data_IF_381286634531
#
_entry.id   IF_381286634531
#
_cell.length_a   1.000
_cell.length_b   1.000
_cell.length_c   1.000
_cell.angle_alpha   90.00
_cell.angle_beta   90.00
_cell.angle_gamma   90.00
#
_symmetry.space_group_name_H-M   'P 1'
#
loop_
_entity.id
_entity.type
_entity.pdbx_description
1 polymer ?
#
# COMPACT_ATOMS: atom_id res chain seq x y z
N UNK A 1 -17.09 15.27 -24.91
CA UNK A 1 -16.39 15.73 -24.05
C UNK A 1 -17.46 16.02 -22.89
N UNK A 2 -16.80 15.75 -21.30
CA UNK A 2 -16.95 15.90 -19.99
C UNK A 2 -17.00 16.95 -19.18
N UNK A 3 -18.08 18.16 -19.80
CA UNK A 3 -17.95 19.45 -19.03
C UNK A 3 -19.00 19.81 -17.67
N UNK A 4 -19.80 18.54 -17.82
CA UNK A 4 -20.72 18.34 -16.33
C UNK A 4 -20.62 18.53 -15.43
N UNK A 5 -20.67 19.51 -14.56
CA UNK A 5 -20.35 20.12 -13.15
C UNK A 5 -20.22 18.82 -12.29
N UNK A 6 -21.58 17.70 -11.98
CA UNK A 6 -21.80 16.73 -11.14
C UNK A 6 -20.50 15.77 -11.48
N UNK A 7 -20.05 15.24 -12.59
CA UNK A 7 -19.00 14.52 -13.23
C UNK A 7 -17.40 15.34 -12.91
N UNK A 8 -17.45 16.49 -13.17
CA UNK A 8 -16.22 17.17 -12.60
C UNK A 8 -15.89 17.13 -11.21
N UNK A 9 -16.98 17.40 -10.53
CA UNK A 9 -16.60 16.95 -8.93
C UNK A 9 -15.98 15.59 -8.33
N UNK A 10 -16.66 15.12 -9.24
CA UNK A 10 -17.00 13.45 -8.90
C UNK A 10 -15.10 13.02 -9.18
N UNK A 11 -14.76 13.48 -10.36
CA UNK A 11 -13.60 13.42 -10.85
C UNK A 11 -12.68 14.11 -9.57
N UNK A 12 -12.68 15.32 -9.23
CA UNK A 12 -12.05 16.38 -8.53
C UNK A 12 -12.50 15.42 -6.88
N UNK A 13 -13.16 14.76 -6.51
CA UNK A 13 -12.65 13.68 -5.01
C UNK A 13 -12.09 12.66 -5.40
N UNK A 14 -12.20 12.15 -6.67
CA UNK A 14 -11.13 10.63 -6.91
C UNK A 14 -10.06 10.93 -6.81
N UNK A 15 -9.10 13.03 -7.42
CA UNK A 15 -8.06 12.92 -7.16
C UNK A 15 -7.55 13.09 -6.22
N UNK A 16 -8.36 13.83 -4.95
CA UNK A 16 -8.25 14.09 -3.92
C UNK A 16 -7.65 12.96 -3.14
N UNK A 17 -8.77 11.63 -3.57
CA UNK A 17 -8.79 10.26 -2.92
C UNK A 17 -7.10 9.67 -3.33
N UNK A 18 -6.72 10.03 -4.74
CA UNK A 18 -5.43 9.43 -5.22
C UNK A 18 -3.99 10.13 -4.44
N UNK A 19 -4.49 11.46 -4.20
CA UNK A 19 -3.36 11.85 -3.24
C UNK A 19 -3.14 11.69 -1.74
N UNK A 20 -4.43 11.13 -1.13
CA UNK A 20 -4.25 10.94 -0.22
C UNK A 20 -3.63 8.99 0.29
N UNK A 21 -3.90 8.54 -1.13
CA UNK A 21 -3.64 6.91 -0.99
C UNK A 21 -2.01 7.22 -1.45
N UNK A 22 -1.51 8.26 -2.18
CA UNK A 22 0.00 8.43 -2.41
C UNK A 22 0.55 9.08 -1.67
N UNK A 23 0.27 10.13 -0.28
CA UNK A 23 0.73 10.26 0.65
C UNK A 23 0.70 8.81 1.91
N UNK A 24 -0.19 7.69 1.91
CA UNK A 24 -0.41 6.89 2.58
C UNK A 24 0.76 5.67 1.80
N UNK A 25 0.85 5.57 0.71
CA UNK A 25 1.78 4.90 0.31
C UNK A 25 3.50 5.44 0.68
N UNK A 26 3.89 6.83 0.56
CA UNK A 26 5.18 7.49 0.74
C UNK A 26 5.37 7.05 2.70
N UNK A 27 4.19 7.44 3.23
CA UNK A 27 4.50 7.26 4.73
C UNK A 27 4.58 5.71 5.17
N UNK A 28 4.13 4.45 4.19
CA UNK A 28 4.49 3.38 4.65
C UNK A 28 5.59 2.90 4.31
N UNK A 29 6.39 3.48 3.20
CA UNK A 29 7.88 3.01 2.49
C UNK A 29 8.58 3.41 3.75
N UNK A 30 8.21 5.25 3.59
CA UNK A 30 9.24 5.53 5.13
C UNK A 30 9.45 4.58 6.51
N UNK A 31 8.07 3.87 6.85
CA UNK A 31 8.30 2.75 8.03
C UNK A 31 9.27 1.53 7.43
N UNK A 32 8.53 0.85 6.20
CA UNK A 32 9.61 -0.05 5.68
C UNK A 32 11.48 0.77 5.53
N UNK A 33 11.66 1.35 5.24
CA UNK A 33 12.99 1.95 5.11
C UNK A 33 13.46 1.61 6.66
N UNK A 34 12.78 2.43 7.48
CA UNK A 34 13.04 2.28 9.01
C UNK A 34 13.32 1.15 9.73
N UNK A 35 12.08 0.48 9.64
CA UNK A 35 12.23 -1.32 9.90
C UNK A 35 13.45 -1.96 9.08
N UNK A 36 13.50 -1.59 8.00
CA UNK A 36 14.95 -2.50 7.06
C UNK A 36 16.53 -1.82 8.11
N UNK A 37 16.46 -0.86 8.08
CA UNK A 37 17.69 -0.19 9.41
C UNK A 37 17.45 -1.20 10.43
N UNK A 38 16.81 -1.16 11.00
CA UNK A 38 16.53 -2.10 12.45
C UNK A 38 16.66 -3.16 12.13
N UNK A 39 16.47 -3.92 11.11
CA UNK A 39 16.84 -5.31 11.05
C UNK A 39 17.93 -5.52 10.59
N UNK A 40 18.37 -4.62 9.78
CA UNK A 40 20.31 -4.81 9.29
C UNK A 40 20.90 -4.50 10.86
N UNK A 41 20.66 -3.59 11.46
CA UNK A 41 21.91 -3.45 12.35
C UNK A 41 21.66 -4.29 13.36
N UNK A 42 20.56 -5.26 13.24
CA UNK A 42 20.45 -6.84 14.42
C UNK A 42 20.82 -8.04 13.90
N UNK A 43 21.31 -7.88 12.29
CA UNK A 43 21.74 -9.09 11.91
C UNK A 43 20.32 -9.85 11.27
N UNK A 44 19.05 -8.97 11.39
CA UNK A 44 17.41 -9.53 10.84
C UNK A 44 17.42 -10.00 9.45
N UNK A 45 16.85 -10.76 9.46
CA UNK A 45 16.15 -11.72 7.75
C UNK A 45 15.73 -10.40 7.58
N UNK A 46 15.30 -9.84 5.56
CA UNK A 46 14.62 -8.39 5.85
C UNK A 46 13.11 -9.29 5.09
N UNK A 47 12.94 -10.59 4.82
CA UNK A 47 11.74 -11.31 4.00
C UNK A 47 11.37 -11.54 5.18
N UNK A 48 9.86 -11.29 5.29
CA UNK A 48 9.32 -12.53 6.23
C UNK A 48 7.80 -12.74 5.87
N UNK A 49 8.05 -13.58 4.39
CA UNK A 49 6.64 -14.61 4.52
C UNK A 49 5.21 -14.20 5.22
N UNK A 50 5.42 -15.15 6.49
CA UNK A 50 4.50 -15.42 7.67
C UNK A 50 3.50 -13.77 7.59
N UNK A 51 4.44 -12.77 8.13
CA UNK A 51 3.84 -11.33 7.97
C UNK A 51 3.38 -11.31 6.98
N UNK A 52 3.96 -11.01 5.87
CA UNK A 52 2.58 -10.45 4.34
C UNK A 52 1.37 -11.46 4.15
N UNK A 53 1.95 -12.66 4.67
CA UNK A 53 0.56 -13.18 4.61
C UNK A 53 -0.62 -13.12 5.72
N UNK A 54 -0.21 -13.08 7.05
CA UNK A 54 -1.12 -12.52 7.57
C UNK A 54 -1.75 -10.82 7.65
N UNK A 55 -0.92 -9.88 7.14
CA UNK A 55 -1.55 -8.67 6.97
C UNK A 55 -2.38 -8.61 5.58
N UNK A 56 -1.98 -9.52 4.74
CA UNK A 56 -3.30 -9.82 3.44
C UNK A 56 -4.18 -10.62 3.90
N UNK A 57 -4.64 -11.34 4.66
CA UNK A 57 -5.61 -11.90 5.36
C UNK A 57 -6.20 -10.94 6.07
N UNK A 58 -5.95 -10.05 7.15
CA UNK A 58 -6.85 -9.38 7.59
C UNK A 58 -6.68 -8.15 7.28
N UNK A 59 -6.04 -7.42 6.03
CA UNK A 59 -6.84 -6.09 5.17
C UNK A 59 -7.88 -6.93 4.40
N UNK A 60 -7.88 -7.67 3.55
CA UNK A 60 -9.23 -8.50 2.80
C UNK A 60 -9.94 -8.92 3.75
N UNK A 61 -10.27 -8.87 4.66
CA UNK A 61 -11.40 -9.22 5.51
C UNK A 61 -11.95 -7.53 5.78
N UNK A 62 -11.30 -6.58 5.13
CA UNK A 62 -11.79 -5.25 5.28
C UNK A 62 -12.27 -4.54 3.85
N UNK A 63 -13.29 -5.34 3.00
CA UNK A 63 -14.03 -5.18 1.81
C UNK A 63 -15.41 -4.97 2.34
N UNK A 64 -15.61 -3.79 2.35
CA UNK A 64 -17.44 -3.43 2.28
C UNK A 64 -17.62 -3.87 0.54
N UNK A 65 -19.07 -3.96 0.74
CA UNK A 65 -19.85 -4.68 -0.47
C UNK A 65 -19.46 -3.41 -1.55
N UNK A 66 -19.52 -2.16 -1.11
CA UNK A 66 -19.10 -1.20 -2.22
C UNK A 66 -18.06 -0.37 -2.58
N UNK A 67 -17.29 -1.16 -1.74
CA UNK A 67 -15.96 -0.92 -1.99
C UNK A 67 -14.82 -1.68 -3.28
N UNK A 68 -13.76 -2.33 -3.07
CA UNK A 68 -13.24 -3.33 -3.87
C UNK A 68 -13.45 -4.61 -3.79
N UNK A 69 -13.38 -5.39 -4.74
CA UNK A 69 -13.43 -6.69 -4.32
C UNK A 69 -12.51 -7.76 -3.53
N UNK A 70 -12.49 -8.27 -3.08
CA UNK A 70 -11.21 -9.03 -2.36
C UNK A 70 -9.69 -9.47 -3.40
N UNK A 71 -10.38 -9.84 -4.53
CA UNK A 71 -9.24 -10.13 -5.74
C UNK A 71 -8.62 -9.21 -5.96
N UNK A 72 -9.08 -8.58 -6.50
CA UNK A 72 -8.48 -6.75 -6.72
C UNK A 72 -7.74 -6.17 -5.74
N UNK A 73 -8.32 -5.97 -4.78
CA UNK A 73 -7.52 -5.29 -3.45
C UNK A 73 -6.08 -6.65 -3.34
N UNK A 74 -6.17 -7.68 -3.33
CA UNK A 74 -5.58 -8.43 -3.71
C UNK A 74 -4.39 -8.43 -4.60
N UNK A 75 -5.13 -7.84 -5.62
CA UNK A 75 -3.86 -7.44 -6.58
C UNK A 75 -3.40 -6.26 -6.36
N UNK A 76 -3.99 -5.45 -5.79
CA UNK A 76 -3.05 -3.70 -5.19
C UNK A 76 -1.92 -4.20 -4.26
N UNK A 77 -2.55 -4.80 -3.39
CA UNK A 77 -1.90 -5.23 -1.90
C UNK A 77 -0.65 -6.38 -2.38
N UNK A 78 -0.68 -7.24 -3.23
CA UNK A 78 0.67 -7.68 -3.80
C UNK A 78 1.39 -6.71 -3.66
N UNK A 79 1.25 -6.12 -4.86
CA UNK A 79 2.37 -5.17 -5.70
C UNK A 79 2.73 -3.93 -4.35
N UNK A 80 2.16 -3.53 -3.72
CA UNK A 80 2.36 -2.93 -2.67
C UNK A 80 3.30 -3.35 -1.44
N UNK A 81 3.05 -4.78 -1.33
CA UNK A 81 4.10 -5.82 -0.68
C UNK A 81 5.75 -6.00 -1.56
N UNK A 82 5.28 -6.23 -2.51
CA UNK A 82 6.44 -6.22 -3.38
C UNK A 82 7.26 -4.91 -3.41
N UNK A 83 6.96 -3.60 -3.65
CA UNK A 83 7.72 -2.49 -3.08
C UNK A 83 8.11 -2.60 -1.72
N UNK A 84 7.59 -2.62 -1.02
CA UNK A 84 7.84 -2.58 0.64
C UNK A 84 9.15 -3.31 0.81
N UNK A 85 9.22 -5.06 0.15
CA UNK A 85 10.09 -5.57 0.63
C UNK A 85 11.37 -5.44 -0.18
N UNK A 86 11.65 -4.36 -1.45
CA UNK A 86 12.91 -3.81 -1.91
C UNK A 86 13.42 -2.85 -0.49
N UNK A 87 12.76 -2.34 -0.25
CA UNK A 87 12.85 -0.67 0.75
C UNK A 87 12.91 -1.40 2.21
N UNK A 88 12.51 -2.63 2.08
CA UNK A 88 13.25 -3.13 3.98
C UNK A 88 14.75 -4.00 3.28
N UNK A 89 14.97 -4.62 2.37
CA UNK A 89 15.79 -5.42 1.82
C UNK A 89 16.83 -3.93 1.22
N UNK A 90 16.54 -2.97 1.09
CA UNK A 90 17.62 -2.01 0.68
C UNK A 90 17.31 -0.52 1.58
N UNK A 91 17.20 -0.14 2.02
CA UNK A 91 16.72 0.93 2.89
C UNK A 91 17.27 2.51 2.57
N UNK A 92 18.33 2.52 1.88
CA UNK A 92 19.11 3.35 0.71
C UNK A 92 18.22 3.55 -0.46
N UNK A 93 17.62 2.84 -0.90
CA UNK A 93 16.84 3.08 -1.91
C UNK A 93 15.99 4.08 -2.25
#
# INVERSE_FOLDING_TARGET
>A
MSSDPELLQLRAAVDATNRRLVDALHDRARLCRTIGRWQQARGLAAEDPAREAAMLDELLRRCPADGLPPAALATVLRAVFAASRALVADPTM
#
